data_IF_213673073347
#
_entry.id   IF_213673073347
#
_cell.length_a   1.000
_cell.length_b   1.000
_cell.length_c   1.000
_cell.angle_alpha   90.00
_cell.angle_beta   90.00
_cell.angle_gamma   90.00
#
_symmetry.space_group_name_H-M   'P 1'
#
loop_
_entity.id
_entity.type
_entity.pdbx_description
1 polymer ?
#
# COMPACT_ATOMS: atom_id res chain seq x y z
N UNK A 1 8.56 15.93 -18.54
CA UNK A 1 7.53 16.43 -18.06
C UNK A 1 8.30 18.38 -17.70
N UNK A 2 7.37 18.92 -18.25
CA UNK A 2 7.83 20.83 -17.97
C UNK A 2 7.43 20.83 -16.61
N UNK A 3 7.78 21.47 -16.37
CA UNK A 3 7.30 22.61 -14.74
C UNK A 3 6.69 24.06 -14.99
N UNK A 4 5.64 23.95 -14.67
CA UNK A 4 5.00 25.09 -14.58
C UNK A 4 5.66 26.60 -14.63
N UNK A 5 7.23 26.08 -14.70
CA UNK A 5 7.70 27.67 -14.59
C UNK A 5 8.68 27.89 -16.00
N UNK A 6 8.94 26.85 -16.94
CA UNK A 6 10.24 26.89 -18.19
C UNK A 6 11.06 26.37 -18.07
N UNK A 7 11.25 25.38 -17.13
CA UNK A 7 12.78 24.57 -16.78
C UNK A 7 13.26 23.86 -17.46
N UNK A 8 13.86 23.19 -17.83
CA UNK A 8 14.54 22.31 -18.51
C UNK A 8 14.04 20.76 -17.57
N UNK A 9 13.28 19.74 -18.81
CA UNK A 9 12.86 18.80 -18.07
C UNK A 9 14.24 17.76 -17.47
N UNK A 10 13.77 17.53 -16.31
CA UNK A 10 15.35 16.35 -15.83
C UNK A 10 14.85 14.76 -16.70
N UNK A 11 16.08 14.63 -16.96
CA UNK A 11 16.78 13.54 -17.90
C UNK A 11 15.48 12.32 -17.56
N UNK A 12 15.52 12.24 -16.53
CA UNK A 12 14.84 10.53 -15.59
C UNK A 12 14.68 10.71 -14.09
N UNK A 13 13.41 10.56 -14.12
CA UNK A 13 13.09 10.63 -12.74
C UNK A 13 11.90 8.97 -12.06
N UNK A 14 12.12 8.51 -11.17
CA UNK A 14 11.46 7.24 -10.96
C UNK A 14 10.54 8.16 -9.81
N UNK A 15 9.17 7.68 -10.37
CA UNK A 15 8.13 7.97 -9.86
C UNK A 15 7.98 7.16 -8.43
N UNK A 16 7.76 7.55 -7.32
CA UNK A 16 7.35 7.33 -5.41
C UNK A 16 6.11 7.44 -5.61
N UNK A 17 5.40 6.31 -4.66
CA UNK A 17 3.92 6.28 -4.32
C UNK A 17 4.31 7.35 -3.43
N UNK A 18 3.29 8.69 -3.32
CA UNK A 18 3.00 9.67 -2.35
C UNK A 18 2.27 9.60 -1.17
N UNK A 19 1.79 10.18 -0.41
CA UNK A 19 0.86 9.91 0.15
C UNK A 19 -0.96 10.19 0.14
N UNK A 20 -1.53 9.73 0.37
CA UNK A 20 -2.86 10.41 -0.23
C UNK A 20 -2.88 9.73 -1.97
N UNK A 21 -2.46 9.04 -2.40
CA UNK A 21 -2.54 8.14 -3.40
C UNK A 21 -1.63 9.23 -4.71
N UNK A 22 -1.13 10.11 -3.88
CA UNK A 22 -0.28 11.04 -4.79
C UNK A 22 0.95 10.36 -5.19
N UNK A 23 1.88 10.98 -6.05
CA UNK A 23 2.66 10.49 -6.92
C UNK A 23 4.18 11.84 -6.65
N UNK A 24 5.12 10.86 -5.83
CA UNK A 24 6.16 11.97 -6.16
C UNK A 24 7.61 11.39 -7.05
N UNK A 25 8.28 12.60 -7.82
CA UNK A 25 8.94 11.97 -8.64
C UNK A 25 10.29 12.04 -8.03
N UNK A 26 11.65 11.33 -7.80
CA UNK A 26 12.98 11.55 -7.78
C UNK A 26 13.49 11.53 -8.72
N UNK A 27 14.34 12.78 -8.95
CA UNK A 27 15.00 13.28 -10.03
C UNK A 27 16.79 12.64 -9.92
N UNK A 28 16.34 12.48 -11.01
CA UNK A 28 17.94 11.84 -11.62
C UNK A 28 18.10 12.38 -12.39
N UNK A 29 19.98 12.82 -12.64
CA UNK A 29 20.36 13.40 -13.12
C UNK A 29 21.93 12.74 -13.64
N UNK A 30 22.13 12.81 -15.10
CA UNK A 30 23.41 12.38 -15.37
C UNK A 30 24.38 13.34 -15.27
N UNK A 31 25.73 13.22 -14.67
CA UNK A 31 26.31 14.50 -14.96
C UNK A 31 27.88 13.99 -14.86
N UNK A 32 28.78 13.88 -16.23
CA UNK A 32 29.93 13.37 -16.17
C UNK A 32 31.15 14.24 -16.37
N UNK A 33 32.10 14.81 -15.65
CA UNK A 33 33.01 15.77 -15.58
C UNK A 33 34.28 15.18 -16.53
N UNK A 34 33.90 14.83 -17.97
CA UNK A 34 34.96 13.97 -18.49
C UNK A 34 36.15 14.18 -18.60
N UNK A 35 36.89 15.35 -19.23
CA UNK A 35 37.77 15.96 -19.54
C UNK A 35 38.75 16.24 -18.18
N UNK A 36 38.02 16.49 -17.28
CA UNK A 36 38.87 16.83 -15.76
C UNK A 36 39.12 15.41 -15.30
N UNK A 37 38.07 14.80 -15.27
CA UNK A 37 38.69 13.14 -14.93
C UNK A 37 39.55 12.67 -15.72
N UNK A 38 39.87 12.56 -16.66
CA UNK A 38 40.87 12.16 -17.38
C UNK A 38 41.68 12.36 -17.20
N UNK A 39 41.67 13.64 -17.43
CA UNK A 39 43.23 14.67 -17.29
C UNK A 39 43.89 14.57 -15.83
N UNK A 40 43.26 13.91 -15.01
CA UNK A 40 43.60 14.07 -13.35
C UNK A 40 44.23 12.49 -13.35
N UNK A 41 43.73 11.87 -14.47
CA UNK A 41 44.13 10.30 -14.38
C UNK A 41 45.60 10.17 -15.05
N UNK A 42 45.48 10.87 -16.38
CA UNK A 42 46.76 10.72 -17.05
C UNK A 42 48.09 11.83 -16.53
N UNK A 43 47.89 12.60 -15.10
CA UNK A 43 48.52 13.72 -14.54
C UNK A 43 48.83 12.55 -13.47
N UNK A 44 48.44 11.54 -13.02
CA UNK A 44 48.69 10.83 -11.60
C UNK A 44 49.80 9.68 -12.45
N UNK A 45 49.16 9.46 -13.75
CA UNK A 45 50.17 8.19 -14.23
C UNK A 45 51.72 8.49 -15.18
N UNK A 46 51.48 10.15 -15.05
CA UNK A 46 52.76 10.70 -15.63
C UNK A 46 54.34 11.30 -14.14
N UNK A 47 53.43 10.99 -12.77
CA UNK A 47 53.47 11.27 -11.95
C UNK A 47 54.09 12.82 -11.78
N UNK A 48 53.19 13.92 -12.34
CA UNK A 48 52.63 14.77 -12.25
C UNK A 48 51.82 15.70 -11.09
N UNK A 49 52.33 15.47 -10.11
CA UNK A 49 51.87 15.66 -8.42
C UNK A 49 51.15 16.94 -8.53
N UNK A 50 51.60 18.04 -9.19
CA UNK A 50 51.27 19.40 -9.01
C UNK A 50 49.80 19.63 -10.33
N UNK A 51 50.07 19.19 -11.38
CA UNK A 51 48.51 18.89 -12.11
C UNK A 51 47.81 17.91 -11.83
N UNK A 52 47.94 17.37 -11.10
CA UNK A 52 46.94 16.02 -9.96
C UNK A 52 46.06 16.92 -9.14
N UNK A 53 46.93 17.43 -7.91
CA UNK A 53 46.14 18.36 -7.43
C UNK A 53 45.80 19.66 -7.56
N UNK A 54 45.82 20.15 -9.19
CA UNK A 54 45.52 21.63 -9.56
C UNK A 54 44.08 20.75 -10.70
N UNK A 55 44.12 19.56 -10.80
CA UNK A 55 42.23 19.05 -11.65
C UNK A 55 41.49 18.24 -10.50
N UNK A 56 41.98 17.85 -9.41
CA UNK A 56 41.69 17.30 -8.11
C UNK A 56 40.42 18.24 -7.91
N UNK A 57 41.05 19.94 -7.87
CA UNK A 57 40.85 21.21 -7.12
C UNK A 57 39.53 21.32 -8.05
N UNK A 58 39.79 21.14 -9.35
CA UNK A 58 38.65 21.45 -10.56
C UNK A 58 38.05 20.67 -10.61
N UNK A 59 38.25 19.61 -9.94
CA UNK A 59 36.74 18.34 -10.08
C UNK A 59 36.06 18.95 -8.94
N UNK A 60 36.60 19.12 -7.54
CA UNK A 60 36.11 19.35 -7.02
C UNK A 60 34.50 20.44 -7.09
N UNK A 61 35.28 21.75 -7.58
CA UNK A 61 34.39 22.95 -7.74
C UNK A 61 33.39 22.52 -8.97
N UNK A 62 33.97 21.62 -10.02
CA UNK A 62 32.81 21.37 -10.67
C UNK A 62 31.45 20.83 -10.50
N UNK A 63 32.07 19.52 -9.67
CA UNK A 63 31.05 18.59 -9.12
C UNK A 63 29.78 19.27 -8.28
N UNK A 64 30.61 20.28 -7.46
CA UNK A 64 29.53 21.40 -6.32
C UNK A 64 28.95 22.20 -7.38
N UNK A 65 29.21 22.31 -7.97
CA UNK A 65 28.34 23.65 -9.22
C UNK A 65 27.34 22.98 -10.13
N UNK A 66 27.38 21.74 -10.39
CA UNK A 66 26.26 20.40 -11.08
C UNK A 66 25.67 20.22 -9.62
N UNK A 67 25.93 19.86 -8.72
CA UNK A 67 25.09 19.53 -7.41
C UNK A 67 24.22 20.93 -7.33
N UNK A 68 24.75 21.99 -7.41
CA UNK A 68 23.79 23.17 -7.13
C UNK A 68 23.20 23.46 -8.29
N UNK A 69 23.41 23.16 -9.26
CA UNK A 69 22.17 23.50 -10.59
C UNK A 69 21.54 22.50 -10.58
N UNK A 70 21.56 21.25 -10.29
CA UNK A 70 19.84 19.82 -10.21
C UNK A 70 19.61 20.21 -8.70
N UNK A 71 20.06 20.82 -7.76
CA UNK A 71 19.37 21.35 -7.30
C UNK A 71 18.49 22.05 -6.99
N UNK A 72 18.99 23.11 -7.66
CA UNK A 72 17.99 24.71 -8.13
C UNK A 72 16.93 24.22 -9.45
N UNK A 73 17.57 23.22 -10.57
CA UNK A 73 16.45 22.97 -11.62
C UNK A 73 15.55 22.37 -11.00
N UNK A 74 15.81 21.08 -10.36
CA UNK A 74 15.01 20.02 -9.88
C UNK A 74 14.54 19.68 -9.09
N UNK A 75 14.87 19.89 -8.37
CA UNK A 75 14.38 19.64 -6.75
C UNK A 75 13.15 20.70 -6.27
N UNK A 76 12.01 20.71 -5.86
CA UNK A 76 10.79 21.13 -6.03
C UNK A 76 9.54 20.22 -4.92
N UNK A 77 10.07 20.13 -3.92
CA UNK A 77 8.94 19.30 -2.75
C UNK A 77 7.49 20.52 -3.07
N UNK A 78 6.25 19.86 -2.86
CA UNK A 78 5.78 18.44 -2.80
C UNK A 78 6.13 17.22 -4.26
N UNK A 79 6.09 18.24 -5.10
CA UNK A 79 6.02 17.54 -6.81
C UNK A 79 7.37 16.80 -6.56
N UNK A 80 8.65 17.02 -5.94
CA UNK A 80 9.53 16.13 -6.23
C UNK A 80 9.83 15.89 -5.17
N UNK A 81 10.77 14.97 -4.51
CA UNK A 81 11.58 14.65 -3.61
C UNK A 81 12.26 15.67 -2.88
N UNK A 82 12.24 15.65 -1.25
CA UNK A 82 13.47 16.86 -0.81
C UNK A 82 14.95 16.73 -1.44
N UNK A 83 15.01 16.28 -2.11
CA UNK A 83 16.93 15.74 -2.74
C UNK A 83 16.50 15.21 -4.27
N UNK A 84 17.97 15.23 -4.97
CA UNK A 84 17.79 14.55 -6.40
C UNK A 84 19.20 13.47 -6.21
N UNK A 85 19.06 12.56 -7.31
CA UNK A 85 20.47 11.44 -7.82
C UNK A 85 21.51 12.10 -9.04
N UNK A 86 22.31 12.81 -8.40
CA UNK A 86 23.31 12.85 -9.51
C UNK A 86 24.09 11.35 -9.71
N UNK A 87 24.06 10.93 -10.98
CA UNK A 87 24.76 9.96 -11.41
C UNK A 87 25.80 10.08 -11.96
N UNK A 88 26.34 9.02 -11.52
CA UNK A 88 28.23 9.27 -12.13
C UNK A 88 28.47 8.19 -13.05
N UNK A 89 28.31 7.84 -14.28
CA UNK A 89 28.47 6.87 -14.88
C UNK A 89 29.30 6.53 -15.18
N UNK A 90 30.61 6.92 -14.43
CA UNK A 90 31.77 5.97 -13.92
C UNK A 90 32.56 5.46 -12.68
N UNK A 91 32.31 3.71 -12.37
CA UNK A 91 32.44 3.60 -10.70
C UNK A 91 33.81 4.51 -10.40
N UNK A 92 34.56 4.56 -11.32
CA UNK A 92 36.23 5.14 -10.23
C UNK A 92 35.96 6.65 -10.44
N UNK A 93 35.54 7.55 -11.18
CA UNK A 93 34.93 9.01 -10.96
C UNK A 93 33.91 8.73 -9.66
N UNK A 94 33.17 8.42 -9.49
CA UNK A 94 32.37 8.14 -7.70
C UNK A 94 33.35 7.64 -6.96
N UNK A 95 34.32 6.66 -7.02
CA UNK A 95 35.09 6.63 -6.21
C UNK A 95 35.91 7.43 -5.60
N UNK A 96 36.45 8.57 -6.62
CA UNK A 96 37.21 9.43 -6.62
C UNK A 96 36.39 10.93 -5.65
N UNK A 97 35.17 10.81 -5.83
CA UNK A 97 34.52 11.60 -5.10
C UNK A 97 34.00 11.06 -3.81
N UNK A 98 34.05 9.81 -3.63
CA UNK A 98 34.04 9.42 -2.29
C UNK A 98 35.57 9.91 -1.33
N UNK A 99 36.40 9.21 -1.85
CA UNK A 99 37.89 9.82 -1.59
C UNK A 99 38.28 11.54 -1.10
N UNK A 100 37.58 11.99 -1.45
CA UNK A 100 37.46 13.76 -1.20
C UNK A 100 36.57 13.71 -0.43
N UNK A 101 35.92 12.88 0.12
CA UNK A 101 34.93 13.42 1.03
C UNK A 101 33.84 14.51 0.76
N UNK A 102 33.34 14.19 -0.45
CA UNK A 102 32.34 15.35 -0.81
C UNK A 102 30.77 14.82 -0.80
N UNK A 103 30.83 13.29 -0.18
CA UNK A 103 28.99 12.84 -0.07
C UNK A 103 28.61 13.47 1.21
N UNK A 104 28.95 14.15 2.41
CA UNK A 104 28.21 14.74 3.40
C UNK A 104 27.67 16.18 2.91
N UNK A 105 29.13 16.89 2.13
CA UNK A 105 28.89 18.31 1.87
C UNK A 105 27.24 18.11 0.69
N UNK A 106 27.80 17.34 -0.20
CA UNK A 106 26.88 17.37 -1.46
C UNK A 106 25.37 17.11 -0.60
N UNK A 107 25.53 16.42 0.48
CA UNK A 107 24.10 15.96 0.84
C UNK A 107 23.17 16.77 1.84
N UNK A 108 24.36 17.39 2.39
CA UNK A 108 23.56 18.38 3.68
C UNK A 108 23.48 19.45 3.10
N UNK A 109 24.44 20.20 1.78
CA UNK A 109 24.05 21.59 1.52
C UNK A 109 23.29 21.82 0.10
N UNK A 110 23.57 20.87 -0.63
CA UNK A 110 22.54 20.48 -1.96
C UNK A 110 21.51 19.53 -2.00
N UNK A 111 21.90 18.77 -0.98
CA UNK A 111 20.00 18.03 -1.03
C UNK A 111 20.80 16.95 -2.43
N UNK A 112 21.51 16.74 -2.63
CA UNK A 112 21.95 15.79 -3.68
C UNK A 112 22.89 14.47 -2.93
N UNK A 113 22.11 12.92 -3.48
CA UNK A 113 22.95 12.13 -3.30
C UNK A 113 23.85 10.96 -4.52
N UNK A 114 24.88 11.15 -4.32
CA UNK A 114 25.72 10.77 -5.71
C UNK A 114 25.44 9.29 -5.50
N UNK A 115 25.37 8.52 -6.79
CA UNK A 115 25.34 7.37 -7.09
C UNK A 115 26.56 7.14 -8.31
N UNK A 116 26.92 6.02 -8.28
CA UNK A 116 27.71 5.49 -9.66
C UNK A 116 26.78 4.28 -9.94
N UNK A 117 27.26 3.81 -11.31
CA UNK A 117 26.79 2.28 -11.42
C UNK A 117 26.29 1.31 -10.51
N UNK A 118 27.21 0.91 -9.11
CA UNK A 118 26.92 -0.19 -8.56
C UNK A 118 25.86 0.24 -7.37
N UNK A 119 26.24 1.55 -7.12
CA UNK A 119 25.18 2.15 -6.04
C UNK A 119 24.08 2.77 -7.19
N UNK A 120 23.89 3.00 -7.94
CA UNK A 120 22.52 3.11 -8.45
C UNK A 120 21.81 1.51 -8.63
N UNK A 121 22.55 0.91 -9.17
CA UNK A 121 21.66 -0.51 -9.64
C UNK A 121 20.74 -1.02 -7.87
N UNK A 122 21.78 -0.64 -6.73
CA UNK A 122 21.49 -0.81 -5.49
C UNK A 122 20.59 -0.40 -4.58
N UNK A 123 20.62 1.76 -5.13
CA UNK A 123 19.36 2.21 -4.99
C UNK A 123 18.16 1.54 -5.89
N UNK A 124 17.73 1.38 -7.04
CA UNK A 124 17.04 1.18 -7.67
C UNK A 124 16.20 -0.06 -6.77
N UNK A 125 16.77 -0.88 -6.78
CA UNK A 125 16.98 -2.49 -6.04
C UNK A 125 15.98 -1.98 -4.91
N UNK A 126 16.76 -1.46 -4.01
CA UNK A 126 15.84 -1.25 -2.60
C UNK A 126 14.73 -0.36 -2.94
N UNK A 127 14.49 0.57 -3.54
CA UNK A 127 13.21 0.56 -4.08
C UNK A 127 12.57 0.07 -4.65
N UNK A 128 12.87 -0.59 -5.21
CA UNK A 128 11.40 -1.50 -5.93
C UNK A 128 11.23 -2.34 -4.89
N UNK A 129 11.82 -3.35 -4.11
CA UNK A 129 11.66 -3.86 -3.20
C UNK A 129 10.86 -3.34 -1.77
N UNK A 130 11.24 -1.93 -1.50
CA UNK A 130 10.20 -0.60 -0.50
C UNK A 130 8.80 -0.87 -1.28
N UNK A 131 8.73 -0.78 -2.57
CA UNK A 131 7.42 -0.08 -3.20
C UNK A 131 6.04 -1.64 -2.76
N UNK A 132 7.15 -2.76 -3.44
CA UNK A 132 6.38 -4.27 -3.25
C UNK A 132 5.85 -3.89 -2.01
N UNK A 133 6.63 -3.99 -1.28
CA UNK A 133 6.39 -3.95 1.01
C UNK A 133 4.77 -3.51 1.37
N UNK A 134 4.79 -2.03 0.53
CA UNK A 134 4.01 -0.99 0.31
C UNK A 134 3.25 -1.41 -0.49
N UNK A 135 3.59 -1.85 -1.25
CA UNK A 135 2.15 -2.43 -2.07
C UNK A 135 1.01 -3.74 -1.30
N UNK A 136 1.91 -4.67 -0.56
CA UNK A 136 1.34 -5.89 0.02
C UNK A 136 0.90 -5.12 1.21
N UNK A 137 1.46 -4.39 2.00
CA UNK A 137 0.78 -3.80 2.76
C UNK A 137 -1.17 -2.89 2.81
N UNK A 138 -0.54 -2.77 2.00
CA UNK A 138 -2.06 -1.33 1.30
C UNK A 138 -2.78 -2.59 1.23
N UNK A 139 -2.52 -4.18 0.56
CA UNK A 139 -3.79 -5.21 -0.27
C UNK A 139 -4.09 -5.83 0.80
N UNK A 140 -3.25 -5.71 2.40
CA UNK A 140 -3.52 -6.49 3.59
C UNK A 140 -4.16 -5.45 4.14
N UNK A 141 -4.32 -4.11 4.54
CA UNK A 141 -5.26 -3.47 5.21
C UNK A 141 -6.85 -3.24 4.36
N UNK A 142 -6.77 -3.38 2.98
CA UNK A 142 -8.24 -3.66 2.68
C UNK A 142 -8.79 -5.25 2.67
N UNK A 143 -8.00 -6.06 2.76
CA UNK A 143 -8.74 -7.27 3.35
C UNK A 143 -8.95 -7.26 4.51
N UNK A 144 -8.59 -7.09 5.34
CA UNK A 144 -8.93 -6.41 7.10
C UNK A 144 -9.93 -5.52 6.81
N UNK A 145 -10.27 -4.67 5.80
CA UNK A 145 -11.78 -3.80 6.27
C UNK A 145 -12.70 -4.63 5.52
N UNK A 146 -12.56 -5.50 4.70
CA UNK A 146 -13.42 -6.26 3.98
C UNK A 146 -14.02 -7.25 4.84
N UNK A 147 -12.86 -7.83 5.89
CA UNK A 147 -12.95 -8.77 7.02
C UNK A 147 -13.91 -8.03 8.10
N UNK A 148 -13.97 -7.12 8.21
CA UNK A 148 -14.26 -6.71 9.24
C UNK A 148 -15.88 -6.05 9.09
N UNK A 149 -16.30 -5.84 7.58
CA UNK A 149 -17.21 -5.37 7.07
C UNK A 149 -18.42 -6.66 6.93
N UNK A 150 -17.65 -7.85 6.72
CA UNK A 150 -17.99 -9.51 6.43
C UNK A 150 -18.61 -9.90 8.36
N UNK A 151 -17.67 -9.36 8.86
CA UNK A 151 -17.90 -9.43 10.59
C UNK A 151 -19.38 -8.95 11.11
N UNK A 152 -19.14 -7.98 10.41
CA UNK A 152 -20.47 -6.97 10.95
C UNK A 152 -21.94 -7.85 10.26
N UNK A 153 -21.79 -8.01 9.54
CA UNK A 153 -22.87 -8.20 8.36
C UNK A 153 -23.34 -9.85 8.83
N UNK A 154 -22.27 -10.95 9.46
CA UNK A 154 -22.55 -11.83 10.43
C UNK A 154 -23.04 -11.92 11.24
N UNK A 155 -22.69 -10.75 12.32
CA UNK A 155 -23.35 -10.59 13.99
C UNK A 155 -25.16 -10.03 13.41
N UNK A 156 -24.97 -9.16 12.41
CA UNK A 156 -26.94 -9.16 12.00
C UNK A 156 -27.33 -9.98 11.88
N UNK A 157 -26.72 -11.23 11.24
CA UNK A 157 -27.54 -12.24 10.45
C UNK A 157 -27.96 -13.03 11.40
N UNK A 158 -26.83 -13.47 12.37
CA UNK A 158 -26.96 -14.08 13.31
C UNK A 158 -28.33 -13.07 14.71
N UNK A 159 -28.18 -12.23 14.93
CA UNK A 159 -29.38 -11.76 15.31
C UNK A 159 -30.60 -11.91 15.15
N UNK A 160 -30.83 -11.71 13.72
CA UNK A 160 -32.20 -11.92 12.48
C UNK A 160 -32.56 -13.88 13.40
N UNK A 161 -31.40 -14.46 13.17
CA UNK A 161 -32.34 -16.11 13.41
C UNK A 161 -32.25 -16.18 14.61
N UNK A 162 -31.59 -15.37 15.56
CA UNK A 162 -32.50 -15.20 17.23
C UNK A 162 -33.41 -15.02 17.18
N UNK A 163 -34.16 -13.73 16.27
CA UNK A 163 -35.26 -12.95 16.81
C UNK A 163 -36.01 -14.43 16.30
N UNK A 164 -35.81 -14.85 15.10
CA UNK A 164 -36.55 -15.70 14.04
C UNK A 164 -36.47 -17.04 15.21
N UNK A 165 -35.96 -17.99 16.20
CA UNK A 165 -36.46 -18.63 16.71
C UNK A 165 -36.93 -18.44 17.59
N UNK A 166 -37.03 -17.28 18.47
CA UNK A 166 -37.83 -16.66 19.63
C UNK A 166 -39.29 -16.78 19.06
N UNK A 167 -39.57 -16.31 17.70
CA UNK A 167 -40.54 -16.14 17.48
C UNK A 167 -41.43 -17.66 17.42
N UNK A 168 -40.28 -18.49 16.40
CA UNK A 168 -40.79 -19.80 16.14
C UNK A 168 -41.25 -20.39 17.75
N UNK A 169 -40.67 -20.81 18.62
CA UNK A 169 -40.71 -21.31 20.19
C UNK A 169 -41.78 -20.10 20.81
N UNK A 170 -41.95 -18.96 20.59
CA UNK A 170 -43.74 -18.14 20.66
C UNK A 170 -44.39 -19.39 20.08
N UNK A 171 -44.56 -19.21 18.69
CA UNK A 171 -45.88 -20.05 18.06
C UNK A 171 -46.31 -21.43 18.65
N UNK A 172 -44.92 -21.98 18.75
CA UNK A 172 -45.06 -23.25 18.89
C UNK A 172 -46.11 -23.31 20.59
N UNK A 173 -45.15 -22.65 21.43
CA UNK A 173 -46.16 -22.65 22.31
C UNK A 173 -47.36 -21.99 22.43
N UNK A 174 -47.92 -20.84 21.38
CA UNK A 174 -49.52 -20.60 21.45
C UNK A 174 -50.48 -21.77 20.43
N UNK A 175 -49.69 -22.52 19.91
CA UNK A 175 -50.39 -23.93 19.23
C UNK A 175 -50.28 -25.20 20.66
N UNK A 176 -49.54 -25.34 21.40
CA UNK A 176 -49.86 -26.27 22.38
C UNK A 176 -50.86 -25.59 23.40
N UNK A 177 -50.54 -24.33 23.67
CA UNK A 177 -51.80 -23.82 24.35
C UNK A 177 -53.11 -23.47 23.75
N UNK A 178 -53.48 -23.50 22.85
CA UNK A 178 -54.74 -23.72 22.23
C UNK A 178 -55.31 -25.03 21.75
N UNK A 179 -54.24 -26.47 21.25
CA UNK A 179 -54.32 -27.64 21.66
C UNK A 179 -54.66 -27.91 22.83
N UNK A 180 -54.02 -27.94 23.68
CA UNK A 180 -54.50 -28.20 25.13
C UNK A 180 -55.69 -27.65 25.69
N UNK A 181 -56.32 -26.42 25.72
CA UNK A 181 -57.56 -25.64 25.57
C UNK A 181 -58.33 -26.28 25.17
N UNK A 182 -58.47 -26.25 23.53
CA UNK A 182 -59.35 -26.85 23.13
C UNK A 182 -59.77 -28.56 23.01
N UNK A 183 -58.92 -29.22 23.46
CA UNK A 183 -58.76 -30.48 23.55
C UNK A 183 -59.55 -30.72 25.24
N UNK A 184 -59.16 -30.29 25.63
CA UNK A 184 -60.18 -30.08 27.13
C UNK A 184 -61.56 -29.56 27.07
N UNK A 185 -61.58 -28.66 26.24
CA UNK A 185 -63.14 -28.15 26.04
C UNK A 185 -63.65 -29.14 25.57
N UNK A 186 -63.63 -29.99 24.26
CA UNK A 186 -63.89 -30.66 23.66
C UNK A 186 -64.20 -32.47 24.33
N UNK A 187 -63.14 -32.55 25.46
CA UNK A 187 -63.14 -33.77 26.23
C UNK A 187 -64.67 -33.63 27.15
N UNK A 188 -64.40 -32.48 27.67
CA UNK A 188 -65.84 -32.15 28.54
C UNK A 188 -66.89 -31.66 27.79
N UNK A 189 -67.12 -31.32 26.61
CA UNK A 189 -68.43 -31.73 26.07
C UNK A 189 -68.63 -33.13 25.67
N UNK A 190 -67.79 -33.76 25.49
CA UNK A 190 -68.27 -35.39 25.00
C UNK A 190 -68.49 -36.26 26.06
N UNK A 191 -67.80 -35.82 27.36
CA UNK A 191 -68.56 -36.83 28.56
C UNK A 191 -69.75 -36.00 28.88
N UNK A 192 -70.69 -34.71 28.23
CA UNK A 192 -71.70 -35.14 28.29
C UNK A 192 -72.74 -35.48 27.27
N UNK A 193 -71.98 -35.72 26.35
CA UNK A 193 -72.70 -37.09 25.44
C UNK A 193 -73.15 -38.17 25.45
N UNK A 194 -72.14 -38.86 26.27
CA UNK A 194 -71.90 -40.60 26.38
C UNK A 194 -73.14 -40.77 27.47
N UNK A 195 -74.54 -39.49 27.80
CA UNK A 195 -75.28 -40.04 28.63
C UNK A 195 -76.54 -40.79 27.99
N UNK A 196 -76.85 -40.48 26.59
CA UNK A 196 -77.92 -41.24 25.40
C UNK A 196 -77.27 -42.57 25.32
N UNK A 197 -76.96 -43.29 25.82
CA UNK A 197 -77.08 -44.72 25.12
C UNK A 197 -78.56 -45.39 24.70
N UNK A 198 -78.91 -44.69 23.57
CA UNK A 198 -80.02 -45.77 23.12
C UNK A 198 -80.25 -46.73 21.88
N UNK A 199 -80.16 -48.10 22.10
CA UNK A 199 -79.14 -48.57 21.24
C UNK A 199 -80.06 -48.77 19.47
N UNK A 200 -79.55 -48.24 18.57
CA UNK A 200 -79.00 -48.36 17.42
C UNK A 200 -77.52 -48.08 16.39
N UNK A 201 -77.40 -49.08 15.95
CA UNK A 201 -76.39 -49.05 14.86
C UNK A 201 -75.03 -48.00 14.84
N UNK A 202 -74.17 -48.78 14.25
CA UNK A 202 -72.59 -48.01 14.41
C UNK A 202 -72.80 -47.52 12.50
N UNK A 203 -72.48 -46.25 13.02
CA UNK A 203 -72.24 -45.56 11.47
C UNK A 203 -70.86 -46.14 11.22
N UNK A 204 -71.36 -47.31 9.54
CA UNK A 204 -69.73 -47.31 9.47
C UNK A 204 -69.44 -46.25 7.99
N UNK A 205 -68.42 -45.77 8.05
CA UNK A 205 -67.28 -44.76 7.51
C UNK A 205 -66.96 -45.52 6.19
N UNK A 206 -67.46 -44.87 4.93
CA UNK A 206 -66.88 -45.84 3.46
C UNK A 206 -65.10 -45.16 3.93
N UNK A 207 -64.90 -46.60 3.63
CA UNK A 207 -62.82 -45.97 2.93
C UNK A 207 -62.86 -45.76 1.51
N UNK A 208 -62.31 -44.35 1.83
CA UNK A 208 -61.73 -43.60 0.69
C UNK A 208 -60.74 -43.77 -0.32
N UNK A 209 -60.73 -44.57 -1.41
CA UNK A 209 -59.52 -44.35 -2.46
C UNK A 209 -58.90 -43.19 -1.99
#
# INVERSE_FOLDING_TARGET
MTNKQGREPVEFAVKLPGGDDGTVLLPIDSKFPYTIYTDMQAAYEQNDFEGYEAKKKQLVNTVKNMAKDIKEKYVNPPVTTNFAVMFLPVEGLYAEIVKLGLIDELRNKYSITIAGPTTMAALLNSLQMGFQTLAIQKKSNEVWRILGAVKTEFAKFSGIIDSIQKKLNGASNDLDQLIGVRTRAIDRSLRNVTACDDGSNPLEFPEGD
#
